data_IF_634911505429
#
_entry.id   IF_634911505429
#
_cell.length_a   1.000
_cell.length_b   1.000
_cell.length_c   1.000
_cell.angle_alpha   90.00
_cell.angle_beta   90.00
_cell.angle_gamma   90.00
#
_symmetry.space_group_name_H-M   'P 1'
#
loop_
_entity.id
_entity.type
_entity.pdbx_description
1 polymer ?
#
# COMPACT_ATOMS: atom_id res chain seq x y z
N UNK A 1 -7.75 10.82 -14.92
CA UNK A 1 -8.58 9.90 -14.25
C UNK A 1 -8.21 8.56 -14.85
N UNK A 2 -7.13 8.00 -14.39
CA UNK A 2 -6.73 6.57 -14.69
C UNK A 2 -7.02 5.42 -13.66
N UNK A 3 -8.31 4.70 -14.12
CA UNK A 3 -8.83 4.05 -13.42
C UNK A 3 -8.37 2.99 -14.00
N UNK A 4 -7.26 2.52 -13.01
CA UNK A 4 -6.01 1.03 -13.71
C UNK A 4 -7.29 -0.12 -13.69
N UNK A 5 -7.23 -1.35 -14.42
CA UNK A 5 -7.87 -2.63 -14.34
C UNK A 5 -7.63 -3.16 -13.12
N UNK A 6 -8.60 -3.80 -12.24
CA UNK A 6 -8.13 -4.54 -10.89
C UNK A 6 -7.52 -5.92 -11.29
N UNK A 7 -7.06 -6.46 -11.95
CA UNK A 7 -6.47 -7.71 -11.68
C UNK A 7 -4.86 -7.81 -12.55
N UNK A 8 -4.16 -5.92 -12.23
CA UNK A 8 -2.76 -6.11 -12.78
C UNK A 8 -2.03 -6.25 -11.35
N UNK A 9 -2.02 -7.01 -10.56
CA UNK A 9 -1.60 -6.78 -9.38
C UNK A 9 -0.05 -7.68 -8.69
N UNK A 10 -0.37 -8.49 -10.15
CA UNK A 10 1.40 -9.22 -10.35
C UNK A 10 2.65 -8.37 -9.83
N UNK A 11 2.25 -7.14 -10.72
CA UNK A 11 3.22 -6.01 -9.82
C UNK A 11 3.60 -5.83 -7.97
N UNK A 12 3.03 -6.46 -7.63
CA UNK A 12 3.66 -6.39 -5.75
C UNK A 12 4.43 -7.09 -5.35
N UNK A 13 4.30 -8.33 -6.21
CA UNK A 13 4.91 -9.94 -6.00
C UNK A 13 6.52 -10.20 -6.56
N UNK A 14 7.22 -9.27 -6.60
CA UNK A 14 8.23 -9.65 -7.75
C UNK A 14 9.68 -9.29 -6.73
N UNK A 15 10.66 -10.38 -6.48
CA UNK A 15 11.56 -9.76 -5.71
C UNK A 15 12.60 -9.39 -6.19
N UNK A 16 12.36 -8.51 -7.64
CA UNK A 16 13.22 -7.66 -8.38
C UNK A 16 13.15 -6.47 -8.23
N UNK A 17 13.44 -5.27 -7.13
CA UNK A 17 14.30 -4.64 -7.47
C UNK A 17 13.56 -2.85 -7.96
N UNK A 18 13.19 -1.88 -7.44
CA UNK A 18 13.43 -0.68 -7.36
C UNK A 18 13.38 0.60 -8.90
N UNK A 19 12.89 -0.17 -9.81
CA UNK A 19 11.89 0.53 -11.41
C UNK A 19 10.80 1.29 -11.04
N UNK A 20 9.51 0.69 -10.40
CA UNK A 20 8.78 0.38 -10.82
C UNK A 20 7.83 1.88 -9.95
N UNK A 21 8.62 1.98 -8.62
CA UNK A 21 7.55 3.32 -8.25
C UNK A 21 8.66 4.63 -8.13
N UNK A 22 9.61 5.10 -8.65
CA UNK A 22 10.30 5.79 -9.00
C UNK A 22 9.67 6.99 -9.55
N UNK A 23 8.71 7.28 -10.27
CA UNK A 23 7.85 7.98 -10.67
C UNK A 23 6.24 8.24 -9.60
N UNK A 24 6.39 7.76 -8.74
CA UNK A 24 5.26 7.91 -7.70
C UNK A 24 5.51 8.45 -6.75
N UNK A 25 6.96 9.22 -6.75
CA UNK A 25 7.51 9.77 -5.64
C UNK A 25 7.15 11.00 -4.59
N UNK A 26 5.77 11.76 -5.60
CA UNK A 26 5.35 12.92 -5.56
C UNK A 26 3.87 12.58 -5.05
N UNK A 27 3.68 11.31 -4.92
CA UNK A 27 2.03 10.77 -4.38
C UNK A 27 1.69 11.07 -2.99
N UNK A 28 0.53 11.37 -3.28
CA UNK A 28 -0.23 12.10 -1.93
C UNK A 28 -1.09 11.50 -1.30
N UNK A 29 -2.12 10.75 -2.00
CA UNK A 29 -3.35 10.02 -1.69
C UNK A 29 -3.02 8.25 -2.31
N UNK A 30 -2.38 7.30 -1.40
CA UNK A 30 -2.56 5.85 -1.60
C UNK A 30 -4.49 5.31 -1.34
N UNK A 31 -4.53 4.83 -2.40
CA UNK A 31 -6.26 4.15 -2.50
C UNK A 31 -5.56 2.41 -2.90
N UNK A 32 -5.90 1.51 -1.60
CA UNK A 32 -5.68 -0.12 -2.05
C UNK A 32 -7.23 -0.78 -1.62
N UNK A 33 -8.42 -0.83 -2.30
CA UNK A 33 -9.41 -1.10 -2.26
C UNK A 33 -9.67 -2.59 -3.35
N UNK A 34 -10.09 -3.35 -3.12
CA UNK A 34 -10.50 -4.44 -3.94
C UNK A 34 -9.65 -5.60 -4.12
N UNK A 35 -8.59 -5.31 -3.79
CA UNK A 35 -7.44 -6.30 -3.84
C UNK A 35 -7.51 -7.24 -3.22
N UNK A 36 -8.02 -8.33 -3.45
CA UNK A 36 -8.47 -9.31 -2.34
C UNK A 36 -6.92 -10.84 -1.82
N UNK A 37 -5.88 -10.60 -3.04
CA UNK A 37 -4.71 -11.53 -2.34
C UNK A 37 -3.48 -10.50 -2.14
N UNK A 38 -3.44 -9.40 -1.39
CA UNK A 38 -2.53 -9.19 -0.48
C UNK A 38 -2.34 -9.33 0.99
N UNK A 39 -1.34 -9.43 1.05
CA UNK A 39 -1.20 -10.39 2.35
C UNK A 39 -0.05 -9.45 3.07
N UNK A 40 0.66 -8.44 2.18
CA UNK A 40 2.01 -7.57 3.11
C UNK A 40 1.30 -6.10 1.92
N UNK A 41 1.98 -4.85 2.29
CA UNK A 41 2.15 -3.60 1.45
C UNK A 41 3.74 -3.94 0.73
N UNK A 42 4.05 -3.96 -0.46
CA UNK A 42 4.95 -3.89 -1.38
C UNK A 42 6.33 -3.19 -0.44
N UNK A 43 7.55 -3.63 -0.53
CA UNK A 43 8.78 -2.25 0.41
C UNK A 43 8.99 -1.33 -0.67
N UNK A 44 8.00 -1.00 -1.98
CA UNK A 44 8.79 0.22 -2.84
C UNK A 44 8.36 1.19 -2.72
N UNK A 45 6.84 0.83 -1.59
CA UNK A 45 6.10 2.38 -0.80
C UNK A 45 6.92 3.20 0.19
N UNK A 46 8.05 2.43 0.59
CA UNK A 46 8.70 2.95 1.98
C UNK A 46 8.88 4.30 1.32
N UNK A 47 9.87 4.88 -0.02
CA UNK A 47 9.69 5.64 -0.51
C UNK A 47 9.06 6.64 -0.86
N UNK A 48 7.84 6.52 -0.36
CA UNK A 48 6.60 6.91 -0.49
C UNK A 48 6.83 8.48 0.22
N UNK A 49 7.70 9.83 0.53
CA UNK A 49 7.72 10.50 1.70
C UNK A 49 6.44 11.50 1.67
N UNK A 50 6.37 11.92 0.63
CA UNK A 50 5.43 12.70 0.38
C UNK A 50 3.94 12.00 0.33
N UNK A 51 3.66 11.09 0.73
CA UNK A 51 1.95 10.66 0.94
C UNK A 51 1.67 11.12 2.19
N UNK A 52 0.19 11.16 1.81
CA UNK A 52 -0.38 12.25 3.12
C UNK A 52 -1.57 11.16 3.63
N UNK A 53 -1.86 10.73 2.81
CA UNK A 53 -3.19 9.51 3.05
C UNK A 53 -2.63 8.22 2.36
N UNK A 54 -3.11 7.36 3.17
CA UNK A 54 -2.79 5.76 2.98
C UNK A 54 -4.65 5.03 3.32
N UNK A 55 -5.68 4.26 2.39
CA UNK A 55 -6.39 4.14 2.73
C UNK A 55 -6.52 2.89 1.97
N UNK A 56 -6.51 1.61 3.00
CA UNK A 56 -6.99 0.37 2.91
C UNK A 56 -8.34 -0.24 2.95
N UNK A 57 -8.51 -0.95 2.31
CA UNK A 57 -10.52 -1.34 2.11
C UNK A 57 -10.49 -2.93 1.82
N UNK A 58 -10.95 -3.61 2.11
CA UNK A 58 -11.54 -5.19 1.75
C UNK A 58 -10.33 -5.61 1.44
N UNK A 59 -9.46 -6.12 2.56
CA UNK A 59 -8.33 -7.07 2.95
C UNK A 59 -8.37 -7.98 3.09
N UNK A 60 -9.02 -9.37 3.09
CA UNK A 60 -9.19 -10.25 3.56
C UNK A 60 -8.12 -11.29 3.34
N UNK A 61 -6.83 -10.70 2.89
CA UNK A 61 -5.70 -11.66 3.30
C UNK A 61 -4.76 -10.82 3.53
N UNK A 62 -4.77 -9.39 4.30
CA UNK A 62 -3.75 -9.11 4.94
C UNK A 62 -3.77 -9.24 6.19
N UNK A 63 -2.51 -9.53 6.48
CA UNK A 63 -2.28 -9.92 8.27
C UNK A 63 -1.80 -8.90 8.93
N UNK A 64 -0.72 -8.32 8.05
CA UNK A 64 0.22 -7.21 8.83
C UNK A 64 0.54 -6.13 7.80
N UNK A 65 0.88 -4.89 8.03
CA UNK A 65 1.60 -3.90 7.73
C UNK A 65 3.14 -3.93 8.02
N UNK A 66 3.48 -3.33 6.87
CA UNK A 66 5.16 -3.51 6.93
C UNK A 66 5.22 -2.05 8.30
N UNK A 67 6.51 -2.49 9.01
CA UNK A 67 7.08 -1.76 10.06
C UNK A 67 7.94 -0.08 9.37
N UNK A 68 7.43 0.14 8.03
CA UNK A 68 8.49 1.48 6.82
C UNK A 68 6.51 2.06 7.24
N UNK A 69 6.00 1.89 7.65
CA UNK A 69 4.55 2.23 7.13
C UNK A 69 4.74 3.96 8.64
N UNK A 70 5.27 3.27 9.75
CA UNK A 70 5.81 4.40 10.76
C UNK A 70 6.80 5.52 10.13
N UNK A 71 7.47 5.03 9.04
CA UNK A 71 8.94 6.06 8.59
C UNK A 71 7.69 6.83 7.95
N UNK A 72 6.92 6.99 7.17
CA UNK A 72 6.11 7.85 6.36
C UNK A 72 5.76 8.75 7.19
N UNK A 73 7.05 10.23 7.27
CA UNK A 73 7.08 11.38 7.89
C UNK A 73 5.94 12.05 7.66
N UNK A 74 5.39 12.21 6.41
CA UNK A 74 4.47 13.26 5.85
C UNK A 74 2.74 12.35 5.80
N UNK A 75 2.36 10.82 6.21
CA UNK A 75 1.50 10.87 6.34
C UNK A 75 0.34 11.24 7.66
N UNK A 76 -0.67 11.60 7.49
CA UNK A 76 -1.55 12.45 7.92
C UNK A 76 -2.27 11.91 7.89
N UNK A 77 -3.36 10.90 7.60
CA UNK A 77 -4.29 9.74 7.68
C UNK A 77 -3.80 8.23 6.83
N UNK A 78 -4.12 7.28 7.52
CA UNK A 78 -4.31 6.01 7.90
C UNK A 78 -5.23 5.14 7.94
N UNK A 79 -6.50 5.28 6.82
CA UNK A 79 -7.76 4.17 6.74
C UNK A 79 -7.77 3.37 6.59
N UNK A 80 -7.77 2.42 7.03
CA UNK A 80 -7.99 0.84 7.17
C UNK A 80 -9.34 0.39 7.44
N UNK A 81 -9.91 -0.37 6.50
CA UNK A 81 -11.74 -0.59 6.61
C UNK A 81 -11.80 -2.08 5.93
N UNK A 82 -12.38 -3.41 7.04
CA UNK A 82 -12.71 -4.43 6.29
C UNK A 82 -11.65 -4.94 6.49
N UNK A 83 -10.56 -4.70 7.24
CA UNK A 83 -9.66 -5.94 7.08
C UNK A 83 -9.38 -7.09 8.39
N UNK A 84 -10.21 -8.59 8.22
CA UNK A 84 -10.56 -8.78 8.89
C UNK A 84 -9.35 -9.95 9.75
N UNK A 85 -8.32 -10.30 9.20
CA UNK A 85 -7.09 -11.23 9.16
C UNK A 85 -5.85 -10.20 9.41
N UNK A 86 -6.31 -9.14 9.74
CA UNK A 86 -4.96 -7.84 10.01
C UNK A 86 -4.57 -8.00 12.03
N UNK A 87 -4.15 -8.41 12.26
CA UNK A 87 -3.22 -8.79 13.56
C UNK A 87 -3.18 -7.37 14.32
N UNK A 88 -2.49 -6.71 13.79
CA UNK A 88 -1.48 -5.74 14.68
C UNK A 88 -1.38 -4.34 13.80
N UNK A 89 -1.54 -2.86 14.24
CA UNK A 89 -1.00 -1.96 13.45
C UNK A 89 0.52 -1.72 14.05
N UNK A 90 1.55 -1.36 13.70
CA UNK A 90 3.15 -1.66 13.70
C UNK A 90 2.72 0.24 14.00
#
# INVERSE_FOLDING_TARGET
MEIWPYNELALLNNEDDGLQWHGLKSLRSLCLMGITKLVSLPDGLQHFMTLQQLIISERPSLIALPEWIGNLTSLQSLFIHNCPNLASLP
#
